data_IF_523773413501
#
_entry.id   IF_523773413501
#
_cell.length_a   1.000
_cell.length_b   1.000
_cell.length_c   1.000
_cell.angle_alpha   90.00
_cell.angle_beta   90.00
_cell.angle_gamma   90.00
#
_symmetry.space_group_name_H-M   'P 1'
#
loop_
_entity.id
_entity.type
_entity.pdbx_description
1 polymer ?
#
# COMPACT_ATOMS: atom_id res chain seq x y z
N UNK A 1 87.93 31.73 33.72
CA UNK A 1 86.95 31.97 34.64
C UNK A 1 86.15 32.71 33.51
N UNK A 2 84.72 31.86 33.05
CA UNK A 2 83.51 32.02 32.24
C UNK A 2 82.78 30.80 32.80
N UNK A 3 81.38 30.93 33.08
CA UNK A 3 80.70 29.98 33.55
C UNK A 3 79.58 30.25 32.18
N UNK A 4 79.07 29.03 31.63
CA UNK A 4 78.37 28.95 30.72
C UNK A 4 76.76 28.18 31.62
N UNK A 5 76.03 29.15 31.35
CA UNK A 5 74.14 28.69 31.58
C UNK A 5 73.90 27.43 30.81
N UNK A 6 73.57 26.56 31.51
CA UNK A 6 72.56 25.47 30.72
C UNK A 6 70.95 25.37 31.02
N UNK A 7 70.60 26.26 29.33
CA UNK A 7 69.31 26.71 29.63
C UNK A 7 68.44 24.94 29.58
N UNK A 8 67.57 24.69 29.95
CA UNK A 8 66.92 23.64 30.04
C UNK A 8 65.61 24.00 29.37
N UNK A 9 65.14 23.73 27.75
CA UNK A 9 63.91 23.74 27.28
C UNK A 9 63.35 22.86 27.54
N UNK A 10 62.38 22.63 28.42
CA UNK A 10 60.97 21.77 28.15
C UNK A 10 60.05 21.37 27.07
N UNK A 11 60.46 20.71 26.40
CA UNK A 11 58.96 20.61 25.86
C UNK A 11 57.73 20.01 25.83
N UNK A 12 57.08 20.68 25.93
CA UNK A 12 55.80 20.17 26.36
C UNK A 12 55.01 19.70 25.23
N UNK A 13 55.40 18.33 24.94
CA UNK A 13 54.18 17.87 23.31
C UNK A 13 52.71 17.46 24.04
N UNK A 14 52.27 19.01 24.16
CA UNK A 14 50.69 18.82 23.61
C UNK A 14 49.99 17.24 23.15
N UNK A 15 49.43 16.66 23.48
CA UNK A 15 48.77 15.40 22.76
C UNK A 15 47.21 16.05 22.57
N UNK A 16 47.23 16.54 21.47
CA UNK A 16 45.58 16.88 21.04
C UNK A 16 44.86 15.30 20.88
N UNK A 17 44.22 14.68 21.39
CA UNK A 17 43.06 13.43 21.28
C UNK A 17 41.90 14.64 20.79
N UNK A 18 42.31 14.27 19.33
CA UNK A 18 41.28 14.37 18.37
C UNK A 18 40.42 13.27 18.55
N UNK A 19 39.40 13.13 19.29
CA UNK A 19 38.32 12.74 19.19
C UNK A 19 37.37 12.87 18.32
N UNK A 20 37.99 12.26 16.93
CA UNK A 20 37.16 11.77 15.84
C UNK A 20 35.82 11.38 16.31
N UNK A 21 34.60 11.80 16.60
CA UNK A 21 33.19 11.64 16.76
C UNK A 21 33.44 10.82 15.59
N UNK A 22 33.57 9.43 15.37
CA UNK A 22 32.64 8.22 14.34
C UNK A 22 31.42 8.37 13.99
N UNK A 23 30.81 9.37 13.53
CA UNK A 23 29.70 8.99 13.44
C UNK A 23 29.28 7.91 12.76
N UNK A 24 28.63 6.79 13.61
CA UNK A 24 28.49 5.51 13.29
C UNK A 24 27.41 5.35 12.21
N UNK A 25 28.18 4.62 10.83
CA UNK A 25 27.23 4.88 9.83
C UNK A 25 26.21 4.17 9.89
N UNK A 26 24.87 4.79 9.89
CA UNK A 26 23.80 4.13 10.34
C UNK A 26 23.04 2.71 8.91
N UNK A 27 22.74 2.15 9.54
CA UNK A 27 22.44 0.64 9.16
C UNK A 27 20.99 0.63 8.10
N UNK A 28 21.16 0.43 6.90
CA UNK A 28 20.43 0.75 5.85
C UNK A 28 19.63 -0.16 5.98
N UNK A 29 18.27 -0.40 5.81
CA UNK A 29 17.55 -0.99 5.00
C UNK A 29 17.03 -1.03 3.93
N UNK A 30 16.81 -1.95 2.73
CA UNK A 30 16.16 -1.66 1.34
C UNK A 30 15.06 -2.37 1.85
N UNK A 31 13.88 -1.43 1.54
CA UNK A 31 12.43 -1.73 2.02
C UNK A 31 11.82 -1.55 1.15
N UNK A 32 10.68 -2.47 0.19
CA UNK A 32 10.19 -2.12 -1.32
C UNK A 32 8.81 -1.66 -0.37
N UNK A 33 8.16 -1.14 -1.18
CA UNK A 33 6.93 -0.75 -0.68
C UNK A 33 5.98 -0.31 -1.82
N UNK A 34 4.48 -0.26 -1.29
CA UNK A 34 3.50 0.33 -2.11
C UNK A 34 2.76 1.42 -1.70
N UNK A 35 3.43 1.93 -0.39
CA UNK A 35 2.61 3.08 0.69
C UNK A 35 2.58 4.36 -0.92
N UNK A 36 1.43 5.35 -0.50
CA UNK A 36 1.70 6.44 -1.18
C UNK A 36 2.89 6.93 -0.57
N UNK A 37 3.02 8.60 -1.41
CA UNK A 37 4.47 8.70 -1.55
C UNK A 37 4.59 9.69 -0.16
N UNK A 38 3.19 10.32 -0.26
CA UNK A 38 3.01 11.11 0.65
C UNK A 38 2.91 10.70 2.50
N UNK A 39 2.88 9.43 3.05
CA UNK A 39 3.12 8.85 4.01
C UNK A 39 4.00 8.78 4.56
N UNK A 40 5.38 8.14 3.16
CA UNK A 40 6.83 7.39 3.76
C UNK A 40 7.52 8.24 4.42
N UNK A 41 7.40 9.59 4.76
CA UNK A 41 8.31 10.81 5.62
C UNK A 41 7.67 10.33 6.90
N UNK A 42 6.16 10.61 7.39
CA UNK A 42 5.69 10.76 8.37
C UNK A 42 6.31 9.13 9.13
N UNK A 43 6.51 8.09 8.47
CA UNK A 43 6.50 6.64 8.95
C UNK A 43 8.25 6.56 9.07
N UNK A 44 8.79 7.16 8.02
CA UNK A 44 10.72 7.38 8.47
C UNK A 44 10.80 8.12 9.92
N UNK A 45 9.94 8.96 10.20
CA UNK A 45 10.21 9.82 10.86
C UNK A 45 9.44 8.96 12.51
N UNK A 46 8.28 8.44 12.12
CA UNK A 46 8.01 7.57 13.65
C UNK A 46 8.99 6.65 13.99
N UNK A 47 9.27 5.71 12.76
CA UNK A 47 10.27 4.79 13.24
C UNK A 47 11.39 5.45 13.87
N UNK A 48 12.37 6.43 13.05
CA UNK A 48 13.32 7.03 13.35
C UNK A 48 13.60 7.27 15.05
N UNK A 49 12.36 8.03 15.74
CA UNK A 49 12.11 8.22 16.80
C UNK A 49 12.40 6.90 17.96
N UNK A 50 12.32 5.75 17.35
CA UNK A 50 12.97 4.78 18.50
C UNK A 50 14.08 3.90 18.22
N UNK A 51 14.55 4.31 16.77
CA UNK A 51 15.66 3.44 16.29
C UNK A 51 16.33 4.73 15.25
N UNK A 52 16.95 5.56 15.56
CA UNK A 52 18.11 7.17 14.97
C UNK A 52 18.92 6.15 14.36
N UNK A 53 19.47 4.92 14.63
CA UNK A 53 20.64 4.64 13.80
C UNK A 53 20.14 3.61 12.78
N UNK A 54 19.33 2.96 12.28
CA UNK A 54 18.34 2.63 11.50
C UNK A 54 18.13 3.63 10.11
N UNK A 55 18.54 3.70 8.89
CA UNK A 55 18.12 4.29 7.88
C UNK A 55 17.40 3.54 7.12
N UNK A 56 16.21 3.96 6.34
CA UNK A 56 14.78 3.56 5.61
C UNK A 56 15.02 4.02 4.53
N UNK A 57 16.04 3.03 3.34
CA UNK A 57 15.67 3.20 1.38
C UNK A 57 14.42 2.51 1.03
N UNK A 58 14.21 3.19 0.53
CA UNK A 58 12.83 2.82 -0.08
C UNK A 58 12.63 3.01 -1.46
N UNK A 59 12.59 1.52 -1.89
CA UNK A 59 11.60 1.22 -3.24
C UNK A 59 10.44 1.01 -3.73
N UNK A 60 9.59 2.24 -3.85
CA UNK A 60 8.46 2.44 -4.44
C UNK A 60 7.91 2.57 -5.65
N UNK A 61 6.99 1.61 -5.75
CA UNK A 61 5.89 1.38 -6.89
C UNK A 61 4.44 0.94 -6.50
N UNK A 62 3.67 0.90 -7.51
CA UNK A 62 2.25 -0.29 -7.32
C UNK A 62 2.32 -1.11 -6.64
N UNK A 63 1.44 -1.68 -5.79
CA UNK A 63 1.56 -3.16 -5.33
C UNK A 63 1.63 -4.40 -6.64
N UNK A 64 1.30 -4.32 -7.61
CA UNK A 64 1.41 -5.34 -8.81
C UNK A 64 3.11 -5.36 -9.11
N UNK A 65 3.43 -4.01 -9.66
CA UNK A 65 5.05 -3.55 -9.85
C UNK A 65 5.64 -3.95 -8.82
N UNK A 66 5.24 -4.13 -7.32
CA UNK A 66 6.90 -4.40 -6.41
C UNK A 66 6.24 -5.79 -5.82
N UNK A 67 4.97 -6.61 -6.40
CA UNK A 67 4.77 -7.82 -6.24
C UNK A 67 5.61 -8.75 -7.60
N UNK A 68 5.80 -8.03 -9.06
CA UNK A 68 6.41 -8.77 -9.70
C UNK A 68 8.23 -8.04 -10.10
N UNK A 69 8.83 -7.74 -9.23
CA UNK A 69 9.68 -7.09 -8.97
C UNK A 69 10.40 -8.17 -8.22
N UNK A 70 9.66 -8.38 -6.85
CA UNK A 70 10.61 -9.01 -6.06
C UNK A 70 9.95 -10.45 -6.50
N UNK A 71 9.36 -11.33 -7.09
CA UNK A 71 9.19 -12.53 -8.06
C UNK A 71 10.46 -12.94 -8.76
N UNK A 72 10.65 -11.68 -9.88
CA UNK A 72 11.52 -11.42 -10.89
C UNK A 72 13.34 -11.64 -9.46
N UNK A 73 13.67 -11.14 -8.44
CA UNK A 73 14.71 -11.10 -7.72
C UNK A 73 14.63 -12.38 -6.54
N UNK A 74 13.32 -13.37 -7.08
CA UNK A 74 13.38 -14.62 -6.37
C UNK A 74 15.03 -14.98 -5.55
N UNK A 75 15.57 -15.44 -7.07
CA UNK A 75 16.93 -16.15 -6.95
C UNK A 75 18.04 -15.27 -6.33
N UNK A 76 18.13 -13.74 -6.29
CA UNK A 76 18.77 -12.90 -6.03
C UNK A 76 18.20 -11.75 -5.22
N UNK A 77 17.44 -11.96 -3.77
CA UNK A 77 16.91 -11.00 -3.55
C UNK A 77 17.47 -9.81 -2.86
N UNK A 78 17.18 -8.89 -3.11
CA UNK A 78 17.47 -7.58 -2.65
C UNK A 78 16.97 -6.92 -1.17
N UNK A 79 15.49 -6.94 -1.22
CA UNK A 79 14.67 -6.12 -0.09
C UNK A 79 15.20 -6.64 0.87
N UNK A 80 15.41 -5.86 2.36
CA UNK A 80 15.72 -6.57 3.48
C UNK A 80 14.14 -6.87 4.12
N UNK A 81 12.93 -5.68 3.60
CA UNK A 81 11.75 -6.06 4.09
C UNK A 81 10.87 -5.42 3.32
N UNK A 82 9.45 -5.82 3.09
CA UNK A 82 8.83 -5.18 2.36
C UNK A 82 7.47 -4.81 3.26
N UNK A 83 7.01 -3.28 3.33
CA UNK A 83 5.92 -2.22 4.45
C UNK A 83 5.17 -1.81 3.60
N UNK A 84 3.96 -2.11 3.51
CA UNK A 84 2.66 -1.47 3.23
C UNK A 84 2.64 -1.78 1.58
N UNK A 85 2.50 -3.35 1.44
CA UNK A 85 2.28 -4.00 0.23
C UNK A 85 1.28 -5.20 0.54
N UNK A 86 0.08 -5.14 -0.39
CA UNK A 86 -0.99 -6.30 -0.28
C UNK A 86 -0.80 -7.12 0.22
N UNK A 87 -1.49 -7.71 1.45
CA UNK A 87 -1.67 -8.96 2.06
C UNK A 87 -1.74 -10.18 1.16
N UNK A 88 -2.18 -10.24 0.13
CA UNK A 88 -2.74 -10.80 -0.92
C UNK A 88 -1.57 -10.90 -1.70
N UNK A 89 -0.81 -10.28 -1.74
CA UNK A 89 0.96 -10.20 -2.29
C UNK A 89 1.76 -10.90 -1.39
N UNK A 90 1.12 -10.53 -0.38
CA UNK A 90 2.75 -11.33 0.50
C UNK A 90 2.58 -12.75 1.15
N UNK A 91 0.82 -13.09 0.93
CA UNK A 91 0.77 -14.46 1.17
C UNK A 91 0.85 -15.03 0.03
N UNK A 92 1.01 -14.72 -1.20
CA UNK A 92 2.11 -15.00 -2.31
C UNK A 92 3.06 -15.36 -2.73
N UNK A 93 3.72 -14.84 -2.06
CA UNK A 93 5.48 -14.56 -1.59
C UNK A 93 5.74 -15.32 -0.63
N UNK A 94 4.90 -15.74 0.19
CA UNK A 94 5.05 -16.80 1.78
C UNK A 94 4.89 -17.83 0.96
N UNK A 95 3.44 -18.41 0.16
CA UNK A 95 4.12 -19.85 -0.82
C UNK A 95 5.14 -19.53 -1.74
N UNK A 96 5.69 -18.62 -1.98
CA UNK A 96 6.74 -19.14 -3.23
C UNK A 96 8.15 -19.23 -1.63
N UNK A 97 8.02 -19.09 -0.64
CA UNK A 97 9.08 -19.30 0.67
C UNK A 97 10.17 -18.20 0.93
N UNK A 98 9.40 -17.03 -0.02
CA UNK A 98 10.26 -16.05 -0.23
C UNK A 98 10.48 -14.88 1.44
N UNK A 99 9.58 -15.12 2.60
CA UNK A 99 9.50 -14.51 3.95
C UNK A 99 10.00 -15.24 4.83
N UNK A 100 10.71 -13.93 5.80
CA UNK A 100 11.16 -14.81 7.50
C UNK A 100 9.93 -14.63 8.43
N UNK A 101 9.30 -16.19 8.66
CA UNK A 101 8.37 -15.82 9.96
C UNK A 101 8.84 -15.06 11.05
N UNK A 102 7.85 -14.23 11.41
CA UNK A 102 8.84 -13.47 12.91
C UNK A 102 7.21 -12.84 13.93
N UNK A 103 7.61 -13.12 14.63
CA UNK A 103 6.28 -12.53 15.43
C UNK A 103 6.28 -10.99 16.16
N UNK A 104 6.02 -10.08 15.90
CA UNK A 104 6.46 -8.35 16.10
C UNK A 104 6.02 -8.68 17.88
N UNK A 105 6.84 -7.79 18.27
CA UNK A 105 6.58 -7.48 19.84
C UNK A 105 4.91 -7.25 20.28
N UNK A 106 4.07 -6.61 19.19
CA UNK A 106 2.77 -6.53 19.36
C UNK A 106 1.66 -7.13 18.84
N UNK A 107 2.01 -8.46 18.39
CA UNK A 107 1.32 -9.43 17.23
C UNK A 107 -0.04 -9.28 18.16
N UNK A 108 0.15 -9.71 19.15
CA UNK A 108 -1.31 -9.95 20.07
C UNK A 108 -1.85 -8.91 20.25
N UNK A 109 -1.58 -8.05 19.54
CA UNK A 109 -2.71 -6.73 19.68
C UNK A 109 -3.49 -6.58 18.07
N UNK A 110 -2.91 -7.22 17.39
CA UNK A 110 -2.95 -7.30 15.63
C UNK A 110 -4.68 -8.40 15.62
N UNK A 111 -5.38 -8.15 15.27
CA UNK A 111 -6.58 -9.01 15.06
C UNK A 111 -6.24 -9.84 13.96
N UNK A 112 -6.82 -11.19 14.64
CA UNK A 112 -6.22 -12.46 14.09
C UNK A 112 -6.61 -12.30 12.32
N UNK A 113 -7.70 -11.76 11.85
CA UNK A 113 -8.15 -11.96 10.73
C UNK A 113 -7.17 -10.69 9.81
N UNK A 114 -6.41 -10.11 10.67
CA UNK A 114 -5.31 -8.97 9.79
C UNK A 114 -3.93 -9.32 9.73
N UNK A 115 -3.75 -10.84 10.08
CA UNK A 115 -2.37 -11.27 10.08
C UNK A 115 -1.99 -12.80 9.08
N UNK A 116 -1.42 -13.42 8.94
CA UNK A 116 -0.76 -14.94 8.23
C UNK A 116 -1.46 -15.56 9.68
N UNK A 117 -2.44 -16.79 9.64
CA UNK A 117 -2.23 -17.85 10.50
C UNK A 117 -1.17 -19.03 11.11
N UNK A 118 -0.25 -19.05 10.32
CA UNK A 118 1.19 -19.18 10.51
C UNK A 118 1.39 -19.39 11.63
N UNK A 119 1.86 -19.53 12.82
CA UNK A 119 2.80 -19.27 13.94
C UNK A 119 4.39 -19.73 14.16
N UNK A 120 5.18 -18.91 14.31
CA UNK A 120 5.22 -17.47 13.62
C UNK A 120 3.99 -16.90 12.55
N UNK A 121 3.74 -15.90 12.34
CA UNK A 121 2.84 -15.67 11.26
C UNK A 121 4.49 -15.23 10.22
N UNK A 122 4.07 -15.43 8.76
CA UNK A 122 4.85 -14.53 8.01
C UNK A 122 4.77 -13.15 7.05
N UNK A 123 3.78 -12.97 7.42
CA UNK A 123 3.06 -11.50 7.53
C UNK A 123 2.05 -10.87 8.45
N UNK A 124 1.89 -9.63 8.55
CA UNK A 124 0.85 -9.12 9.25
C UNK A 124 0.48 -7.88 9.09
N UNK A 125 -0.70 -7.72 9.02
CA UNK A 125 -1.34 -6.29 8.80
C UNK A 125 -1.13 -4.82 9.37
N UNK A 126 -1.17 -3.90 8.53
CA UNK A 126 -0.82 -2.40 9.40
C UNK A 126 -2.28 -1.91 9.17
N UNK A 127 -3.03 -1.36 8.52
CA UNK A 127 -4.51 -0.81 8.32
C UNK A 127 -5.23 -1.83 7.18
N UNK A 128 -6.35 -1.11 7.03
CA UNK A 128 -7.38 -1.87 5.29
C UNK A 128 -7.50 -0.45 4.53
N UNK A 129 -7.59 -0.98 3.50
CA UNK A 129 -7.87 0.11 2.35
C UNK A 129 -8.66 -0.46 1.33
N UNK A 130 -9.61 0.34 1.19
CA UNK A 130 -11.38 -0.32 -0.04
C UNK A 130 -11.60 1.01 -0.80
N UNK A 131 -12.42 -0.21 -1.57
CA UNK A 131 -12.46 0.70 -2.96
C UNK A 131 -13.40 2.23 -2.63
N UNK A 132 -13.13 2.75 -3.41
CA UNK A 132 -13.90 3.92 -3.49
C UNK A 132 -14.03 4.71 -4.71
N UNK A 133 -15.51 5.25 -5.18
CA UNK A 133 -15.43 5.71 -6.77
C UNK A 133 -15.41 7.53 -6.54
N UNK A 134 -14.59 8.09 -6.81
CA UNK A 134 -14.01 9.77 -6.78
C UNK A 134 -15.00 10.00 -7.75
N UNK A 135 -15.83 10.93 -7.71
CA UNK A 135 -16.93 11.14 -8.52
C UNK A 135 -16.92 13.11 -8.70
N UNK A 136 -16.39 13.66 -10.09
CA UNK A 136 -16.42 14.63 -10.07
C UNK A 136 -17.69 15.90 -9.83
N UNK A 137 -18.25 16.36 -9.22
CA UNK A 137 -19.62 16.78 -9.27
C UNK A 137 -19.75 18.30 -9.91
N UNK A 138 -18.72 18.91 -10.52
CA UNK A 138 -18.41 19.58 -11.18
C UNK A 138 -19.27 19.59 -13.07
N UNK A 139 -17.82 18.51 -13.55
CA UNK A 139 -18.05 18.00 -14.84
C UNK A 139 -19.27 16.96 -14.84
N UNK A 140 -19.51 15.96 -13.50
CA UNK A 140 -21.00 15.27 -14.01
C UNK A 140 -21.96 16.35 -13.98
N UNK A 141 -22.37 17.62 -13.19
CA UNK A 141 -23.28 18.73 -13.96
C UNK A 141 -23.16 19.20 -15.48
N UNK A 142 -21.69 19.16 -15.55
CA UNK A 142 -21.55 20.18 -16.97
C UNK A 142 -22.34 18.92 -18.07
N UNK A 143 -22.19 18.10 -17.97
CA UNK A 143 -22.29 16.73 -18.71
C UNK A 143 -23.49 16.19 -18.62
N UNK A 144 -24.30 16.00 -17.70
CA UNK A 144 -25.75 15.91 -17.07
C UNK A 144 -25.39 14.03 -17.00
N UNK A 145 -24.34 14.11 -16.13
CA UNK A 145 -23.85 12.65 -16.07
C UNK A 145 -24.61 12.44 -14.51
N UNK A 146 -25.43 11.21 -14.50
CA UNK A 146 -25.78 10.81 -12.75
C UNK A 146 -24.67 10.60 -12.06
N UNK A 147 -25.20 10.23 -10.20
CA UNK A 147 -24.25 10.33 -9.36
C UNK A 147 -24.96 8.93 -9.46
N UNK A 148 -23.88 7.70 -9.73
CA UNK A 148 -23.57 6.13 -9.11
C UNK A 148 -24.02 5.54 -7.44
N UNK A 149 -24.81 4.77 -7.84
CA UNK A 149 -24.98 4.50 -5.88
C UNK A 149 -24.20 2.88 -6.13
N UNK A 150 -24.17 2.23 -6.96
CA UNK A 150 -23.84 1.07 -7.32
C UNK A 150 -22.60 0.31 -8.27
N UNK A 151 -22.15 -0.26 -7.87
CA UNK A 151 -21.16 -1.09 -8.91
C UNK A 151 -22.31 -1.04 -10.31
N UNK A 152 -22.63 -1.77 -10.48
CA UNK A 152 -23.91 -1.97 -11.30
C UNK A 152 -24.27 -0.98 -12.20
N UNK A 153 -24.33 0.28 -11.56
CA UNK A 153 -24.84 1.56 -12.32
C UNK A 153 -23.66 1.61 -13.26
N UNK A 154 -22.39 1.72 -13.13
CA UNK A 154 -21.51 1.94 -13.47
C UNK A 154 -21.40 1.46 -15.12
N UNK A 155 -21.79 0.31 -15.47
CA UNK A 155 -22.67 -0.34 -16.76
C UNK A 155 -23.56 0.65 -17.48
N UNK A 156 -24.25 1.21 -17.14
CA UNK A 156 -24.94 1.80 -17.73
C UNK A 156 -24.28 2.96 -19.08
N UNK A 157 -25.04 3.43 -20.09
CA UNK A 157 -24.80 3.82 -21.22
C UNK A 157 -24.04 5.67 -20.75
N UNK A 158 -24.92 5.99 -19.52
CA UNK A 158 -24.55 7.09 -19.34
C UNK A 158 -23.09 7.84 -18.82
N UNK A 159 -22.29 6.48 -18.45
CA UNK A 159 -20.50 6.75 -18.21
C UNK A 159 -19.77 6.39 -19.05
N UNK A 160 -20.22 6.02 -20.41
CA UNK A 160 -19.12 5.90 -21.46
C UNK A 160 -18.61 6.58 -21.60
N UNK A 161 -17.03 6.03 -21.70
CA UNK A 161 -15.93 7.07 -21.50
C UNK A 161 -15.20 8.10 -20.51
N UNK A 162 -16.55 7.48 -19.13
CA UNK A 162 -16.14 8.82 -18.14
C UNK A 162 -15.26 8.43 -17.27
N UNK A 163 -15.25 6.90 -16.87
CA UNK A 163 -14.59 6.34 -15.82
C UNK A 163 -13.09 5.66 -16.25
N UNK A 164 -12.16 6.17 -15.21
CA UNK A 164 -10.99 5.71 -15.67
C UNK A 164 -10.49 4.31 -14.22
N UNK A 165 -9.60 3.71 -13.99
CA UNK A 165 -9.81 2.33 -13.15
C UNK A 165 -8.19 1.98 -13.10
N UNK A 166 -7.69 1.24 -12.31
CA UNK A 166 -6.42 0.80 -12.39
C UNK A 166 -6.49 -0.63 -12.85
N UNK A 167 -5.38 -0.60 -13.69
CA UNK A 167 -5.09 -2.02 -14.06
C UNK A 167 -4.60 -3.13 -13.05
N UNK A 168 -5.46 -3.97 -12.80
CA UNK A 168 -5.27 -5.39 -11.75
C UNK A 168 -3.81 -5.66 -11.65
N UNK A 169 -2.99 -5.74 -13.21
CA UNK A 169 -2.11 -6.17 -12.98
C UNK A 169 -0.51 -5.17 -12.32
N UNK A 170 -0.98 -4.19 -12.24
CA UNK A 170 -0.02 -3.10 -12.00
C UNK A 170 -0.21 -2.81 -10.39
N UNK A 171 -1.97 -2.41 -10.33
CA UNK A 171 -1.89 -1.94 -9.35
C UNK A 171 -3.03 -3.03 -8.07
N UNK A 172 -2.30 -3.05 -7.03
CA UNK A 172 -3.23 -3.67 -5.86
C UNK A 172 -4.79 -3.00 -5.85
N UNK A 173 -4.94 -1.77 -5.89
CA UNK A 173 -6.62 -1.58 -6.08
C UNK A 173 -7.27 -1.85 -6.87
N UNK A 174 -6.40 -1.93 -8.47
CA UNK A 174 -7.32 -2.90 -9.29
C UNK A 174 -7.33 -4.48 -9.54
N UNK A 175 -6.54 -4.58 -8.61
CA UNK A 175 -6.69 -6.01 -8.38
C UNK A 175 -7.60 -6.38 -7.21
N UNK A 176 -7.59 -5.76 -6.05
CA UNK A 176 -8.68 -5.84 -5.01
C UNK A 176 -10.32 -5.60 -5.57
N UNK A 177 -10.14 -4.94 -6.26
CA UNK A 177 -11.51 -4.60 -7.13
C UNK A 177 -12.20 -5.42 -8.08
N UNK A 178 -10.95 -6.34 -8.65
CA UNK A 178 -11.23 -7.81 -9.76
C UNK A 178 -11.91 -8.60 -8.75
N UNK A 179 -11.01 -9.25 -7.65
CA UNK A 179 -11.47 -10.29 -6.69
C UNK A 179 -12.71 -9.78 -5.92
N UNK A 180 -13.17 -8.60 -5.43
CA UNK A 180 -13.99 -8.63 -5.16
C UNK A 180 -15.65 -8.66 -5.74
N UNK A 181 -15.29 -8.12 -6.98
CA UNK A 181 -16.50 -8.27 -8.19
C UNK A 181 -16.73 -9.66 -8.94
N UNK A 182 -15.97 -10.39 -8.61
CA UNK A 182 -15.68 -12.00 -8.73
C UNK A 182 -16.62 -12.79 -7.95
N UNK A 183 -16.33 -11.79 -6.21
CA UNK A 183 -16.63 -12.57 -5.09
C UNK A 183 -18.52 -11.96 -5.29
N UNK A 184 -18.60 -11.12 -5.42
CA UNK A 184 -19.67 -10.39 -4.97
C UNK A 184 -21.20 -11.22 -6.12
N UNK A 185 -20.37 -11.19 -7.61
CA UNK A 185 -21.22 -11.57 -8.85
C UNK A 185 -20.92 -12.78 -9.49
N UNK A 186 -20.03 -13.44 -8.58
CA UNK A 186 -19.72 -14.91 -9.17
C UNK A 186 -18.16 -14.94 -10.10
N UNK A 187 -17.60 -16.19 -9.68
CA UNK A 187 -16.79 -16.34 -10.74
C UNK A 187 -16.94 -17.76 -11.24
N UNK A 188 -16.82 -18.13 -12.82
CA UNK A 188 -17.30 -19.39 -12.83
C UNK A 188 -16.19 -19.97 -13.73
N UNK A 189 -14.58 -19.63 -13.64
CA UNK A 189 -13.59 -19.97 -14.61
C UNK A 189 -13.14 -19.02 -16.16
N UNK A 190 -14.03 -17.87 -15.55
CA UNK A 190 -13.67 -16.60 -16.51
C UNK A 190 -15.51 -16.52 -17.67
N UNK A 191 -16.31 -17.11 -16.73
CA UNK A 191 -17.47 -17.03 -17.34
C UNK A 191 -18.64 -17.03 -16.42
N UNK A 192 -18.52 -16.32 -15.50
CA UNK A 192 -19.06 -15.84 -13.94
C UNK A 192 -19.79 -14.71 -14.25
N UNK A 193 -20.91 -14.48 -13.49
CA UNK A 193 -21.20 -12.78 -12.94
C UNK A 193 -20.38 -11.84 -13.07
N UNK A 194 -19.23 -12.16 -12.62
CA UNK A 194 -18.21 -10.84 -12.42
C UNK A 194 -17.76 -10.36 -13.56
N UNK A 195 -17.19 -11.29 -14.12
CA UNK A 195 -16.99 -11.30 -15.68
C UNK A 195 -17.50 -10.55 -16.51
N UNK A 196 -18.81 -11.11 -16.20
CA UNK A 196 -20.04 -10.42 -17.29
C UNK A 196 -20.04 -9.02 -17.13
N UNK A 197 -20.00 -8.60 -15.36
CA UNK A 197 -20.19 -7.23 -14.97
C UNK A 197 -19.02 -6.41 -15.44
N UNK A 198 -17.59 -7.12 -15.57
CA UNK A 198 -16.36 -6.41 -16.04
C UNK A 198 -16.78 -5.74 -17.56
N UNK A 199 -17.14 -7.15 -18.40
CA UNK A 199 -17.68 -6.88 -19.85
C UNK A 199 -18.56 -5.46 -20.07
N UNK A 200 -19.45 -5.75 -19.39
CA UNK A 200 -20.04 -4.31 -19.31
C UNK A 200 -19.52 -3.31 -18.80
N UNK A 201 -18.36 -3.00 -17.88
CA UNK A 201 -18.02 -2.02 -17.30
C UNK A 201 -16.97 -1.39 -18.39
N UNK A 202 -15.65 -2.68 -18.47
CA UNK A 202 -14.94 -1.89 -20.13
C UNK A 202 -15.52 -1.01 -21.21
N UNK A 203 -17.04 -1.42 -21.30
CA UNK A 203 -17.14 -0.23 -22.25
C UNK A 203 -17.54 1.10 -21.76
N UNK A 204 -17.69 1.13 -20.52
CA UNK A 204 -17.60 2.46 -19.93
C UNK A 204 -16.12 2.60 -19.48
N UNK A 205 -15.20 2.03 -19.54
CA UNK A 205 -14.02 2.71 -19.39
C UNK A 205 -13.09 3.48 -20.38
N UNK A 206 -12.57 4.40 -19.87
CA UNK A 206 -11.80 5.36 -20.90
C UNK A 206 -10.09 4.88 -20.70
N UNK A 207 -9.61 4.30 -19.81
CA UNK A 207 -8.26 3.97 -19.60
C UNK A 207 -8.19 3.07 -18.20
N UNK A 208 -7.07 2.19 -18.42
CA UNK A 208 -6.77 1.77 -17.24
C UNK A 208 -5.32 2.32 -16.73
N UNK A 209 -5.02 2.79 -15.67
CA UNK A 209 -3.59 3.26 -15.71
C UNK A 209 -3.01 2.69 -14.48
N UNK A 210 -1.58 2.35 -14.38
CA UNK A 210 -0.81 1.62 -13.16
C UNK A 210 -0.62 2.00 -12.30
N UNK A 211 -1.48 3.22 -11.61
CA UNK A 211 -1.27 3.47 -10.20
C UNK A 211 -2.82 3.24 -9.76
N UNK A 212 -3.10 3.40 -8.74
CA UNK A 212 -4.05 2.63 -8.18
C UNK A 212 -5.23 4.13 -7.57
N UNK A 213 -3.60 5.26 -6.89
CA UNK A 213 -4.42 6.93 -6.67
C UNK A 213 -4.41 7.46 -8.34
N UNK A 214 -3.99 7.07 -9.17
CA UNK A 214 -4.02 8.08 -10.56
C UNK A 214 -5.65 8.58 -10.97
N UNK A 215 -6.61 7.33 -11.16
CA UNK A 215 -8.30 7.28 -11.50
C UNK A 215 -8.81 8.65 -10.33
N UNK A 216 -8.60 8.67 -9.54
CA UNK A 216 -8.72 9.61 -8.44
C UNK A 216 -8.77 11.08 -8.77
N UNK A 217 -7.33 11.18 -8.50
CA UNK A 217 -6.43 11.89 -9.00
C UNK A 217 -6.99 12.69 -10.30
N UNK A 218 -7.19 12.19 -11.49
CA UNK A 218 -8.08 12.43 -12.85
C UNK A 218 -9.38 12.73 -12.66
N UNK A 219 -10.13 12.27 -11.75
CA UNK A 219 -11.59 12.42 -11.53
C UNK A 219 -11.43 14.14 -10.69
N UNK A 220 -10.66 14.14 -9.68
CA UNK A 220 -10.65 15.04 -8.81
C UNK A 220 -10.02 16.69 -9.41
N UNK A 221 -8.75 16.55 -11.05
CA UNK A 221 -8.75 17.71 -11.67
C UNK A 221 -9.83 17.79 -12.98
N UNK A 222 -10.57 16.72 -13.34
CA UNK A 222 -11.67 17.14 -13.56
C UNK A 222 -11.56 16.60 -14.95
N UNK A 223 -10.60 15.81 -15.47
CA UNK A 223 -10.11 15.26 -16.09
C UNK A 223 -11.20 14.33 -16.95
N UNK A 224 -11.58 13.58 -16.23
CA UNK A 224 -12.74 12.57 -15.83
C UNK A 224 -13.45 12.42 -14.82
N UNK A 225 -14.91 12.32 -15.57
CA UNK A 225 -15.72 12.30 -14.15
C UNK A 225 -15.94 11.11 -13.11
N UNK A 226 -15.61 10.17 -13.08
CA UNK A 226 -15.13 9.33 -12.43
C UNK A 226 -13.92 8.88 -12.26
N UNK A 227 -13.65 7.66 -11.19
CA UNK A 227 -12.42 7.34 -11.22
C UNK A 227 -12.43 6.61 -10.31
N UNK A 228 -12.48 5.05 -10.08
CA UNK A 228 -12.47 3.95 -9.52
C UNK A 228 -10.93 3.98 -9.31
N UNK A 229 -10.66 4.19 -7.80
CA UNK A 229 -9.81 4.09 -6.56
C UNK A 229 -9.46 4.01 -4.82
N UNK A 230 -9.43 4.12 -4.17
CA UNK A 230 -9.30 3.83 -2.71
C UNK A 230 -9.64 5.14 -1.81
N UNK A 231 -10.06 4.65 -0.95
CA UNK A 231 -10.60 5.98 0.37
C UNK A 231 -9.73 7.18 0.95
N UNK A 232 -8.48 6.35 1.19
CA UNK A 232 -7.24 7.58 1.93
C UNK A 232 -6.98 8.91 0.55
N UNK A 233 -6.83 8.07 -0.64
CA UNK A 233 -6.23 8.97 -1.93
C UNK A 233 -7.69 10.10 -2.36
N UNK A 234 -9.20 9.28 -1.95
CA UNK A 234 -10.20 10.46 -2.19
C UNK A 234 -10.71 10.84 -1.22
N UNK A 235 -10.49 10.44 0.05
CA UNK A 235 -10.45 11.21 1.38
C UNK A 235 -9.26 13.11 1.26
N UNK A 236 -8.46 12.51 1.25
CA UNK A 236 -6.99 13.41 0.96
C UNK A 236 -7.80 14.17 -0.35
N UNK A 237 -7.87 14.08 -1.27
CA UNK A 237 -8.19 14.97 -2.28
C UNK A 237 -9.16 15.58 -2.17
N UNK A 238 -10.25 15.05 -1.43
CA UNK A 238 -11.35 16.13 -0.79
C UNK A 238 -11.14 17.13 -0.07
N UNK A 239 -10.44 16.13 0.90
CA UNK A 239 -9.69 17.35 2.09
C UNK A 239 -8.85 18.85 1.30
N UNK A 240 -8.26 18.67 0.48
CA UNK A 240 -7.64 19.45 -0.52
C UNK A 240 -8.32 20.66 -0.98
N UNK A 241 -9.97 20.27 -1.03
CA UNK A 241 -10.73 21.06 -1.86
C UNK A 241 -11.26 20.68 -3.28
N UNK A 242 -10.46 19.29 -3.52
CA UNK A 242 -11.22 18.84 -4.94
C UNK A 242 -12.74 18.74 -4.93
N UNK A 243 -13.45 19.19 -6.24
CA UNK A 243 -14.64 18.93 -5.94
C UNK A 243 -15.66 17.42 -6.46
N UNK A 244 -15.05 16.68 -5.41
CA UNK A 244 -15.48 14.60 -5.90
C UNK A 244 -16.06 14.79 -4.53
N UNK A 245 -17.36 13.53 -4.95
CA UNK A 245 -17.77 13.01 -3.89
C UNK A 245 -16.71 11.26 -4.00
N UNK A 246 -17.29 11.21 -2.66
CA UNK A 246 -16.54 9.80 -2.59
C UNK A 246 -17.77 8.71 -2.78
N UNK A 247 -18.16 7.95 -3.49
CA UNK A 247 -19.10 6.87 -3.56
C UNK A 247 -18.73 5.42 -2.92
N UNK A 248 -19.12 5.00 -2.10
CA UNK A 248 -18.98 3.65 -1.61
C UNK A 248 -19.84 2.64 -2.16
N UNK A 249 -20.12 1.87 -3.25
CA UNK A 249 -21.11 1.12 -4.08
C UNK A 249 -21.93 -0.06 -2.50
N UNK A 250 -23.06 0.63 -2.92
CA UNK A 250 -24.12 -0.52 -1.99
C UNK A 250 -23.81 -2.19 -2.08
N UNK A 251 -23.32 -2.76 -3.13
CA UNK A 251 -22.76 -4.19 -3.30
C UNK A 251 -22.01 -4.49 -1.92
N UNK A 252 -21.20 -3.79 -2.07
CA UNK A 252 -19.89 -4.26 -1.15
C UNK A 252 -18.18 -3.72 -1.59
N UNK A 253 -17.25 -3.58 -0.92
CA UNK A 253 -16.41 -2.48 -1.28
C UNK A 253 -15.37 -3.88 -1.65
N UNK A 254 -14.57 -3.98 -1.93
CA UNK A 254 -12.90 -4.66 -2.65
C UNK A 254 -12.38 -3.69 -1.39
N UNK A 255 -11.17 -5.04 -0.92
CA UNK A 255 -10.60 -4.26 -0.18
C UNK A 255 -8.83 -5.28 0.08
N UNK A 256 -7.82 -4.89 0.60
CA UNK A 256 -6.97 -5.42 1.41
C UNK A 256 -6.11 -4.54 2.38
N UNK A 257 -5.14 -5.70 2.59
CA UNK A 257 -4.53 -5.13 3.82
C UNK A 257 -2.96 -4.64 3.73
N UNK A 258 -2.89 -3.14 4.09
CA UNK A 258 -1.26 -2.83 3.73
C UNK A 258 -0.38 -3.62 4.82
N UNK A 259 0.19 -4.26 4.75
CA UNK A 259 1.26 -5.58 5.37
C UNK A 259 2.91 -5.24 5.60
N UNK A 260 3.08 -5.98 6.36
CA UNK A 260 4.45 -5.94 6.46
C UNK A 260 5.00 -7.32 6.74
N UNK A 261 6.32 -7.74 6.15
CA UNK A 261 7.02 -8.88 6.17
C UNK A 261 8.00 -8.76 6.07
N UNK A 262 9.43 -9.41 6.57
CA UNK A 262 10.29 -9.44 7.03
C UNK A 262 10.89 -10.44 4.97
N UNK A 263 12.20 -9.83 4.29
CA UNK A 263 12.01 -11.16 3.37
C UNK A 263 13.55 -11.57 3.53
N UNK A 264 13.31 -12.92 2.76
CA UNK A 264 14.33 -14.09 3.35
C UNK A 264 15.79 -13.65 2.99
N UNK A 265 15.95 -12.63 2.08
CA UNK A 265 17.18 -12.20 1.37
C UNK A 265 18.29 -11.31 2.28
N UNK A 266 17.44 -11.02 2.96
CA UNK A 266 18.43 -10.48 4.27
C UNK A 266 19.08 -10.67 5.27
N UNK A 267 20.29 -9.89 5.04
CA UNK A 267 21.30 -10.02 5.82
C UNK A 267 21.58 -8.88 6.89
N UNK A 268 20.12 -8.15 7.29
CA UNK A 268 20.20 -7.17 8.48
C UNK A 268 19.00 -7.73 9.27
N UNK A 269 19.03 -9.05 9.43
CA UNK A 269 17.81 -9.68 10.12
C UNK A 269 17.42 -8.66 11.28
N UNK A 270 18.25 -8.52 12.16
CA UNK A 270 18.31 -7.61 13.45
C UNK A 270 17.31 -5.99 13.47
N UNK A 271 17.69 -5.56 12.01
CA UNK A 271 17.20 -4.35 12.03
C UNK A 271 15.54 -4.56 11.09
N UNK A 272 15.61 -5.54 10.65
CA UNK A 272 14.09 -5.66 9.97
C UNK A 272 13.14 -6.28 10.80
N UNK A 273 13.48 -6.90 11.80
CA UNK A 273 12.86 -7.45 13.53
C UNK A 273 12.49 -5.64 13.93
N UNK A 274 13.54 -4.84 14.09
CA UNK A 274 13.34 -3.86 15.15
C UNK A 274 12.34 -3.22 14.01
N UNK A 275 12.17 -2.96 12.42
CA UNK A 275 11.40 -2.08 11.79
C UNK A 275 9.89 -2.86 11.76
N UNK A 276 9.89 -4.37 11.89
CA UNK A 276 8.45 -5.33 12.18
C UNK A 276 7.97 -4.79 13.88
N UNK A 277 8.69 -4.65 14.95
CA UNK A 277 8.25 -4.53 16.05
C UNK A 277 7.69 -3.17 15.90
N UNK A 278 8.12 -2.05 15.45
CA UNK A 278 7.86 -0.32 15.23
C UNK A 278 6.69 -0.94 14.30
N UNK A 279 6.22 -1.34 13.44
CA UNK A 279 5.36 -1.31 12.45
C UNK A 279 3.71 -1.95 12.89
N UNK A 280 4.46 -2.97 14.16
CA UNK A 280 3.30 -3.45 15.00
C UNK A 280 2.89 -2.57 15.82
N UNK A 281 3.43 -1.82 16.09
CA UNK A 281 3.40 -1.06 17.28
C UNK A 281 2.08 0.22 17.46
N UNK A 282 1.64 0.88 18.41
CA UNK A 282 0.64 1.39 19.11
C UNK A 282 0.93 2.98 18.11
N UNK A 283 2.62 3.43 18.13
CA UNK A 283 2.74 4.30 17.74
C UNK A 283 2.76 4.30 16.31
N UNK A 284 3.12 3.29 15.39
CA UNK A 284 2.92 3.49 14.17
C UNK A 284 1.42 3.34 13.76
N UNK A 285 0.26 2.65 14.70
CA UNK A 285 -0.70 2.05 14.33
C UNK A 285 -1.71 3.90 14.09
N UNK A 286 -1.01 4.98 15.35
CA UNK A 286 -1.83 6.03 15.41
C UNK A 286 -1.57 6.60 14.13
N UNK A 287 0.33 6.23 13.35
CA UNK A 287 0.46 6.99 12.02
C UNK A 287 -0.43 6.50 10.50
N UNK A 288 -0.74 5.13 10.90
CA UNK A 288 -1.90 4.59 10.12
C UNK A 288 -3.15 5.18 10.15
N UNK A 289 -3.76 4.99 11.52
CA UNK A 289 -5.03 6.18 11.82
C UNK A 289 -5.46 6.94 11.48
N UNK A 290 -4.10 7.77 10.98
CA UNK A 290 -4.50 8.99 10.31
C UNK A 290 -4.87 8.93 8.85
N UNK A 291 -4.54 8.60 8.19
CA UNK A 291 -4.83 7.89 6.27
C UNK A 291 -6.29 6.86 6.22
N UNK A 292 -6.42 6.15 7.27
CA UNK A 292 -7.19 4.79 7.64
C UNK A 292 -8.22 4.93 8.13
N UNK A 293 -9.36 4.70 7.75
CA UNK A 293 -10.75 4.33 8.84
C UNK A 293 -10.41 3.10 9.72
N UNK A 294 -9.45 1.69 9.34
CA UNK A 294 -9.22 0.76 9.84
C UNK A 294 -7.82 0.78 10.13
N UNK A 295 -7.20 0.17 11.36
CA UNK A 295 -6.20 -0.16 11.68
C UNK A 295 -5.85 -1.81 12.07
N UNK A 296 -4.91 -2.21 11.93
CA UNK A 296 -4.95 -3.43 11.90
C UNK A 296 -4.99 -3.47 13.54
N UNK A 297 -4.60 -3.07 14.52
CA UNK A 297 -5.07 -3.27 15.91
C UNK A 297 -6.42 -2.64 16.44
N UNK A 298 -7.10 -2.72 16.89
CA UNK A 298 -8.87 -2.32 16.85
C UNK A 298 -8.81 -0.92 17.84
N UNK A 299 -9.32 0.09 17.74
CA UNK A 299 -10.25 0.90 18.66
C UNK A 299 -8.72 1.99 18.44
N UNK A 300 -7.93 2.06 17.41
CA UNK A 300 -6.78 2.64 17.04
C UNK A 300 -7.29 4.45 16.50
N UNK A 301 -7.32 3.69 14.97
CA UNK A 301 -8.14 4.91 14.25
C UNK A 301 -9.15 5.71 14.54
N UNK A 302 -9.08 6.88 14.76
CA UNK A 302 -10.15 7.80 14.13
C UNK A 302 -11.15 7.99 13.29
N UNK A 303 -12.57 7.92 13.55
CA UNK A 303 -13.31 8.18 12.32
C UNK A 303 -13.15 9.02 11.41
N UNK A 304 -12.63 9.40 9.80
CA UNK A 304 -12.44 9.60 9.21
C UNK A 304 -13.65 10.06 7.98
N UNK A 305 -13.54 12.14 8.09
CA UNK A 305 -14.69 12.55 7.80
C UNK A 305 -15.49 12.29 6.62
N UNK A 306 -15.04 11.79 5.48
CA UNK A 306 -15.91 11.41 4.04
C UNK A 306 -15.80 10.05 3.91
N UNK A 307 -15.79 9.12 5.49
CA UNK A 307 -15.63 7.55 5.32
C UNK A 307 -17.22 7.18 6.18
N UNK A 308 -18.44 6.72 5.22
CA UNK A 308 -19.53 6.03 5.91
C UNK A 308 -18.77 5.37 7.61
N UNK A 309 -19.77 5.68 8.06
CA UNK A 309 -19.78 4.77 9.86
C UNK A 309 -19.48 3.57 9.78
N UNK A 310 -20.42 2.67 8.66
CA UNK A 310 -20.45 1.27 8.34
C UNK A 310 -19.76 0.88 7.41
N UNK A 311 -18.92 1.66 7.07
CA UNK A 311 -17.67 1.36 6.20
C UNK A 311 -16.83 -0.62 6.24
N UNK A 312 -16.57 -0.66 7.56
CA UNK A 312 -16.36 -1.73 7.59
C UNK A 312 -17.22 -3.56 7.70
N UNK A 313 -17.93 -2.95 7.68
CA UNK A 313 -19.61 -3.90 7.18
C UNK A 313 -20.03 -3.51 5.79
N UNK A 314 -19.22 -2.85 4.95
CA UNK A 314 -19.22 -2.96 3.55
C UNK A 314 -18.48 -3.89 3.00
N UNK A 315 -17.23 -3.84 3.88
CA UNK A 315 -16.25 -4.61 2.74
C UNK A 315 -16.48 -6.18 2.74
N UNK A 316 -16.16 -6.56 1.51
CA UNK A 316 -16.54 -7.80 0.83
C UNK A 316 -15.77 -9.01 1.74
N UNK A 317 -16.27 -10.30 1.96
CA UNK A 317 -15.79 -11.62 2.60
C UNK A 317 -14.70 -12.00 1.88
N UNK A 318 -13.34 -11.40 2.15
CA UNK A 318 -11.73 -11.59 1.48
C UNK A 318 -11.20 -12.91 2.22
N UNK A 319 -10.73 -14.04 1.03
CA UNK A 319 -9.58 -14.93 1.34
C UNK A 319 -8.27 -14.25 1.00
N UNK A 320 -7.49 -13.72 1.72
CA UNK A 320 -6.05 -13.37 0.97
C UNK A 320 -5.62 -14.97 0.40
N UNK A 321 -5.38 -15.99 0.73
CA UNK A 321 -5.27 -17.23 0.05
C UNK A 321 -5.80 -17.37 -1.38
N UNK A 322 -6.77 -17.23 -1.26
CA UNK A 322 -7.50 -17.21 -2.59
C UNK A 322 -7.24 -16.47 -3.45
N UNK A 323 -7.04 -15.36 -2.87
CA UNK A 323 -6.45 -14.17 -3.99
C UNK A 323 -5.17 -14.31 -4.28
N UNK A 324 -4.25 -15.13 -3.69
CA UNK A 324 -2.70 -15.35 -3.81
C UNK A 324 -2.72 -16.34 -4.74
N UNK A 325 -3.84 -17.64 -4.78
CA UNK A 325 -3.56 -18.64 -5.63
C UNK A 325 -4.54 -18.39 -6.75
N UNK A 326 -5.42 -17.49 -7.17
CA UNK A 326 -5.79 -17.31 -8.05
C UNK A 326 -5.48 -16.11 -9.09
N UNK A 327 -4.54 -15.38 -8.19
CA UNK A 327 -3.70 -14.39 -9.00
C UNK A 327 -3.16 -13.78 -10.58
N UNK A 328 -2.62 -15.57 -10.83
CA UNK A 328 -2.14 -15.65 -11.86
C UNK A 328 -3.31 -16.09 -13.27
N UNK A 329 -4.31 -16.80 -12.63
CA UNK A 329 -5.75 -16.88 -13.80
C UNK A 329 -5.97 -16.05 -14.28
N UNK A 330 -6.48 -15.15 -12.49
CA UNK A 330 -7.69 -13.65 -12.80
C UNK A 330 -7.26 -12.70 -13.55
N UNK A 331 -5.40 -12.11 -13.40
CA UNK A 331 -5.01 -11.41 -14.21
C UNK A 331 -4.73 -11.47 -15.59
N UNK A 332 -4.49 -13.10 -16.03
CA UNK A 332 -4.38 -13.73 -17.65
C UNK A 332 -5.64 -13.49 -17.92
N UNK A 333 -6.81 -13.74 -17.47
CA UNK A 333 -8.17 -13.54 -18.10
C UNK A 333 -8.47 -12.05 -18.41
N UNK A 334 -7.97 -11.37 -17.60
CA UNK A 334 -8.25 -9.65 -17.52
C UNK A 334 -7.42 -9.31 -18.28
N UNK A 335 -6.33 -9.60 -18.52
CA UNK A 335 -5.27 -8.84 -19.36
C UNK A 335 -6.24 -9.37 -20.81
N UNK A 336 -6.13 -10.48 -21.17
CA UNK A 336 -6.90 -11.15 -22.81
C UNK A 336 -8.31 -10.22 -22.66
N UNK A 337 -8.86 -9.76 -22.16
CA UNK A 337 -10.12 -8.98 -22.78
C UNK A 337 -9.82 -7.92 -22.32
N UNK A 338 -9.30 -7.23 -21.27
CA UNK A 338 -9.30 -5.59 -21.09
C UNK A 338 -7.96 -4.87 -21.51
N UNK A 339 -6.88 -5.34 -21.28
CA UNK A 339 -5.73 -4.67 -21.61
C UNK A 339 -5.36 -3.20 -22.71
N UNK A 340 -6.12 -3.45 -24.09
CA UNK A 340 -6.59 -3.15 -24.85
C UNK A 340 -6.62 -1.55 -24.62
N UNK A 341 -7.19 -0.69 -23.11
CA UNK A 341 -7.57 0.80 -22.85
C UNK A 341 -6.43 1.27 -21.67
N UNK A 342 -4.72 0.62 -21.71
CA UNK A 342 -3.95 0.61 -20.49
C UNK A 342 -3.17 1.77 -20.70
N UNK A 343 -3.54 2.30 -20.09
CA UNK A 343 -1.95 3.73 -20.40
C UNK A 343 -0.48 3.33 -21.08
N UNK A 344 -0.20 4.21 -21.70
CA UNK A 344 1.17 3.11 -22.56
C UNK A 344 2.58 3.74 -20.96
N UNK A 345 3.03 2.64 -20.43
CA UNK A 345 4.41 3.42 -19.99
C UNK A 345 5.09 4.62 -20.39
#
# INVERSE_FOLDING_TARGET
MRLSTLSKSIVLTGLLALAAAASAQKTQLLVYTALETDQLKAYQEGFNKSYPDIELKWVRDSTGVITAKLLAEKANPQADAVMGVAASSLALMDKQGMLIPYAPLNLDAIMSQYRDKKQPPAWFGMDVWGATVCFNTVEAQKKNIPKPESWQDLTKPAYKGQIVMPNPASSGTGYFDVVAWLTLFGDKDGKGGGWKFMDGLHENIAQYTHSGSKPCNMAASGEFVLGISFEYRANTNKAKGAPIDLIFPKEGLGWDLEAFAIHKGTKKLDAAKKLADWASSKDAMLLYGKNFAITAQPGVAAPLANVPKDYEARLVKLDFNYAAEQRERILKEWTNRYDGKTEKR
#
